data_IF_607878346620
#
_entry.id   IF_607878346620
#
_cell.length_a   1.000
_cell.length_b   1.000
_cell.length_c   1.000
_cell.angle_alpha   90.00
_cell.angle_beta   90.00
_cell.angle_gamma   90.00
#
_symmetry.space_group_name_H-M   'P 1'
#
loop_
_entity.id
_entity.type
_entity.pdbx_description
1 polymer ?
#
# COMPACT_ATOMS: atom_id res chain seq x y z
N UNK A 1 -26.25 -17.56 -1.93
CA UNK A 1 -25.61 -16.85 -1.19
C UNK A 1 -24.63 -16.25 -1.22
N UNK A 2 -24.96 -14.70 -1.09
CA UNK A 2 -23.56 -13.79 -1.11
C UNK A 2 -22.59 -14.06 -0.26
N UNK A 3 -21.24 -13.85 -0.28
CA UNK A 3 -19.95 -14.13 0.09
C UNK A 3 -20.08 -12.82 1.87
N UNK A 4 -19.26 -13.23 2.51
CA UNK A 4 -19.26 -12.48 3.94
C UNK A 4 -17.84 -11.72 4.00
N UNK A 5 -17.96 -10.34 4.03
CA UNK A 5 -16.90 -9.69 4.25
C UNK A 5 -15.67 -10.47 4.73
N UNK A 6 -15.56 -10.96 5.92
CA UNK A 6 -14.94 -12.21 6.70
C UNK A 6 -14.54 -13.11 5.90
N UNK A 7 -15.39 -13.95 4.64
CA UNK A 7 -15.06 -15.00 4.04
C UNK A 7 -14.23 -14.32 2.54
N UNK A 8 -14.78 -13.10 2.26
CA UNK A 8 -13.91 -11.67 1.16
C UNK A 8 -12.09 -11.43 1.61
N UNK A 9 -12.10 -11.15 3.07
CA UNK A 9 -10.52 -10.96 3.87
C UNK A 9 -9.92 -12.44 3.72
N UNK A 10 -10.24 -13.52 4.15
CA UNK A 10 -9.91 -14.89 4.31
C UNK A 10 -9.25 -15.46 2.59
N UNK A 11 -10.23 -15.08 2.04
CA UNK A 11 -10.02 -15.48 0.56
C UNK A 11 -8.94 -14.57 -0.13
N UNK A 12 -9.18 -13.20 0.18
CA UNK A 12 -7.78 -12.56 -0.61
C UNK A 12 -6.61 -12.95 0.14
N UNK A 13 -6.59 -12.91 1.39
CA UNK A 13 -5.54 -13.33 2.26
C UNK A 13 -4.91 -14.41 2.02
N UNK A 14 -5.76 -15.68 1.84
CA UNK A 14 -5.00 -17.05 1.56
C UNK A 14 -4.30 -17.00 -0.26
N UNK A 15 -4.82 -16.77 -1.16
CA UNK A 15 -4.58 -15.85 -2.50
C UNK A 15 -2.64 -14.89 -2.43
N UNK A 16 -2.85 -14.19 -1.59
CA UNK A 16 -1.93 -13.65 -1.11
C UNK A 16 -0.68 -14.13 -0.49
N UNK A 17 -1.45 -15.53 0.45
CA UNK A 17 -0.26 -16.38 0.89
C UNK A 17 0.20 -17.06 0.27
N UNK A 18 -0.32 -17.34 -0.79
CA UNK A 18 -0.38 -18.40 -1.94
C UNK A 18 0.77 -18.13 -3.56
N UNK A 19 0.93 -16.69 -3.45
CA UNK A 19 1.31 -15.64 -4.49
C UNK A 19 3.36 -16.13 -4.04
N UNK A 20 3.22 -16.28 -5.66
CA UNK A 20 4.81 -16.65 -5.87
C UNK A 20 5.61 -15.42 -6.34
N UNK A 21 5.83 -14.46 -6.43
CA UNK A 21 5.77 -13.34 -7.36
C UNK A 21 7.72 -13.24 -7.37
N UNK A 22 7.83 -13.73 -8.61
CA UNK A 22 9.29 -14.08 -9.46
C UNK A 22 10.77 -12.98 -9.38
N UNK A 23 10.51 -12.29 -8.45
CA UNK A 23 11.54 -11.40 -7.95
C UNK A 23 12.09 -11.35 -6.32
N UNK A 24 12.52 -12.08 -5.99
CA UNK A 24 12.61 -11.95 -4.37
C UNK A 24 12.27 -13.73 -3.57
N UNK A 25 11.81 -13.35 -2.10
CA UNK A 25 11.41 -15.31 -1.71
C UNK A 25 9.86 -15.39 -2.05
N UNK A 26 9.36 -15.01 -3.56
CA UNK A 26 8.20 -15.02 -3.45
C UNK A 26 6.97 -14.50 -2.92
N UNK A 27 7.18 -14.02 -1.58
CA UNK A 27 6.05 -13.73 -0.92
C UNK A 27 5.87 -12.40 -0.78
N UNK A 28 4.55 -11.73 -1.09
CA UNK A 28 4.08 -10.82 -0.33
C UNK A 28 4.46 -10.30 1.12
N UNK A 29 5.25 -9.31 1.38
CA UNK A 29 5.39 -9.21 2.83
C UNK A 29 4.09 -9.36 3.52
N UNK A 30 4.23 -9.82 4.81
CA UNK A 30 3.44 -9.82 6.10
C UNK A 30 2.68 -8.20 6.25
N UNK A 31 3.56 -7.51 6.45
CA UNK A 31 3.62 -5.76 6.88
C UNK A 31 2.50 -5.11 5.80
N UNK A 32 2.33 -5.60 4.31
CA UNK A 32 2.06 -5.21 3.36
C UNK A 32 0.61 -5.56 3.22
N UNK A 33 -0.24 -6.72 3.64
CA UNK A 33 -0.97 -7.46 2.90
C UNK A 33 -2.36 -7.20 3.61
N UNK A 34 -2.44 -6.60 4.79
CA UNK A 34 -3.61 -6.06 5.45
C UNK A 34 -4.17 -4.65 4.31
N UNK A 35 -3.00 -3.78 3.74
CA UNK A 35 -3.52 -3.02 3.32
C UNK A 35 -3.77 -3.12 1.53
N UNK A 36 -3.08 -4.39 1.10
CA UNK A 36 -3.45 -5.22 -0.01
C UNK A 36 -5.30 -5.75 0.04
N UNK A 37 -5.75 -6.73 1.43
CA UNK A 37 -6.42 -6.37 1.63
C UNK A 37 -7.65 -5.66 1.33
N UNK A 38 -8.06 -4.78 1.74
CA UNK A 38 -8.38 -3.68 1.95
C UNK A 38 -8.37 -2.87 0.81
N UNK A 39 -7.82 -2.71 0.32
CA UNK A 39 -6.98 -2.00 -1.29
C UNK A 39 -8.18 -2.76 -2.16
N UNK A 40 -8.02 -4.31 -2.12
CA UNK A 40 -9.36 -5.13 -3.12
C UNK A 40 -10.68 -5.38 -2.63
N UNK A 41 -10.84 -5.21 -1.36
CA UNK A 41 -12.42 -4.93 -1.38
C UNK A 41 -13.07 -3.56 -1.63
N UNK A 42 -12.34 -2.80 -1.61
CA UNK A 42 -12.32 -1.50 -2.54
C UNK A 42 -12.46 -1.65 -3.89
N UNK A 43 -11.62 -2.62 -4.62
CA UNK A 43 -11.85 -2.88 -5.81
C UNK A 43 -10.66 -2.02 -6.64
N UNK A 44 -9.95 -1.79 -5.55
CA UNK A 44 -7.92 -1.88 -6.27
C UNK A 44 -7.64 -2.91 -6.03
N UNK A 45 -6.78 -2.92 -7.51
CA UNK A 45 -5.99 -4.14 -8.22
C UNK A 45 -4.97 -3.79 -8.07
N UNK A 46 -3.60 -4.90 -7.14
CA UNK A 46 -2.29 -5.03 -6.60
C UNK A 46 -1.35 -5.55 -7.28
N UNK A 47 -0.41 -4.92 -7.75
CA UNK A 47 0.28 -6.48 -8.52
C UNK A 47 1.66 -6.78 -8.06
N UNK A 48 2.42 -5.96 -7.12
CA UNK A 48 2.99 -6.10 -6.08
C UNK A 48 3.78 -5.69 -5.11
N UNK A 49 4.19 -5.84 -3.91
CA UNK A 49 4.58 -5.03 -2.99
C UNK A 49 5.68 -5.50 -2.02
N UNK A 50 6.13 -4.57 -0.97
CA UNK A 50 7.43 -4.89 -0.46
C UNK A 50 7.08 -4.11 1.03
N UNK A 51 7.01 -4.78 2.39
CA UNK A 51 6.87 -4.56 3.66
C UNK A 51 8.01 -3.34 4.23
N UNK A 52 9.15 -3.81 3.52
CA UNK A 52 10.10 -2.63 3.97
C UNK A 52 11.33 -3.78 4.34
N UNK A 53 12.77 -3.38 4.37
CA UNK A 53 13.94 -4.53 4.39
C UNK A 53 14.94 -3.13 4.95
N UNK A 54 15.15 -2.91 6.66
CA UNK A 54 16.37 -2.52 6.74
C UNK A 54 17.62 -2.98 6.60
N UNK A 55 17.97 -4.15 5.80
CA UNK A 55 19.32 -4.71 5.79
C UNK A 55 19.57 -4.90 3.95
N UNK A 56 18.46 -4.44 3.58
CA UNK A 56 18.42 -4.67 1.94
C UNK A 56 19.01 -2.87 1.35
N UNK A 57 20.21 -2.53 0.93
CA UNK A 57 20.76 -1.51 0.56
C UNK A 57 20.10 -0.24 -0.26
N UNK A 58 18.98 -0.51 -0.76
CA UNK A 58 18.21 0.51 -1.67
C UNK A 58 17.22 0.70 -1.68
N UNK A 59 15.92 -0.39 -0.43
CA UNK A 59 14.67 -0.14 -1.06
C UNK A 59 14.06 -0.78 0.68
N UNK A 60 14.00 -0.03 1.30
CA UNK A 60 13.73 -0.63 2.95
C UNK A 60 12.18 0.37 3.81
N UNK A 61 11.71 0.99 2.34
CA UNK A 61 10.32 1.38 3.42
C UNK A 61 9.15 0.41 2.73
N UNK A 62 7.89 0.06 3.23
CA UNK A 62 6.88 -0.34 2.66
C UNK A 62 6.10 0.25 1.27
N UNK A 63 6.16 -0.97 0.59
CA UNK A 63 5.93 0.11 -0.85
C UNK A 63 4.37 -0.91 -1.34
N UNK A 64 3.86 -0.48 -2.53
CA UNK A 64 2.88 -1.03 -2.67
C UNK A 64 2.51 -0.86 -4.45
N UNK A 65 2.57 -1.46 -5.20
CA UNK A 65 2.11 -1.44 -6.83
C UNK A 65 0.98 -1.62 -7.35
N UNK A 66 0.08 -1.17 -7.97
CA UNK A 66 -0.66 -1.30 -9.29
C UNK A 66 -0.21 -1.04 -10.28
N UNK A 67 0.10 -2.55 -11.23
CA UNK A 67 0.05 -2.09 -12.97
C UNK A 67 -0.87 -2.98 -13.32
N UNK A 68 -1.51 -2.42 -13.96
CA UNK A 68 -2.68 -2.76 -14.88
C UNK A 68 -2.43 -2.87 -16.30
N UNK A 69 -2.87 -3.88 -17.06
CA UNK A 69 -3.25 -3.58 -18.75
C UNK A 69 -4.07 -2.83 -18.74
N UNK A 70 -5.00 -2.58 -19.12
CA UNK A 70 -6.05 -1.70 -19.01
C UNK A 70 -5.63 -0.22 -17.94
N UNK A 71 -4.92 0.81 -19.26
CA UNK A 71 -4.62 2.17 -18.37
C UNK A 71 -5.65 3.33 -17.81
N UNK A 72 -6.99 2.83 -18.44
CA UNK A 72 -8.44 3.84 -18.27
C UNK A 72 -8.53 3.40 -16.81
N UNK A 73 -8.24 2.33 -16.48
CA UNK A 73 -9.10 1.58 -15.02
C UNK A 73 -7.60 2.09 -14.36
N UNK A 74 -6.35 1.70 -14.52
CA UNK A 74 -5.68 2.37 -13.71
C UNK A 74 -5.37 3.75 -13.26
N UNK A 75 -6.12 4.80 -14.37
CA UNK A 75 -6.10 6.39 -13.88
C UNK A 75 -7.14 6.07 -13.31
N UNK A 76 -8.11 5.73 -12.82
CA UNK A 76 -9.25 5.80 -11.99
C UNK A 76 -8.61 5.05 -10.62
N UNK A 77 -7.98 4.47 -10.75
CA UNK A 77 -7.77 3.49 -9.27
C UNK A 77 -6.89 4.10 -9.06
N UNK A 78 -5.75 4.99 -9.56
CA UNK A 78 -4.57 5.76 -9.26
C UNK A 78 -5.56 7.26 -8.62
N UNK A 79 -6.93 7.72 -9.24
CA UNK A 79 -7.33 9.20 -8.70
C UNK A 79 -7.75 8.90 -7.24
N UNK A 80 -8.80 7.20 -7.39
CA UNK A 80 -9.30 7.00 -6.11
C UNK A 80 -8.46 7.06 -5.25
N UNK A 81 -7.42 6.54 -5.23
CA UNK A 81 -6.19 6.22 -4.16
C UNK A 81 -5.92 7.74 -3.43
N UNK A 82 -5.44 8.47 -4.85
CA UNK A 82 -4.81 9.89 -4.43
C UNK A 82 -6.36 10.91 -3.56
N UNK A 83 -7.58 10.81 -3.80
CA UNK A 83 -8.96 11.46 -2.95
C UNK A 83 -8.75 10.86 -2.04
N UNK A 84 -8.10 9.79 -1.44
CA UNK A 84 -8.49 8.87 -0.22
C UNK A 84 -6.63 9.05 0.76
N UNK A 85 -5.76 9.46 -0.30
CA UNK A 85 -4.48 9.99 0.51
C UNK A 85 -4.54 11.41 0.71
N UNK A 86 -5.05 12.05 -0.02
CA UNK A 86 -5.13 13.34 0.44
C UNK A 86 -6.14 13.51 1.33
N UNK A 87 -7.47 12.96 1.95
CA UNK A 87 -8.12 12.87 2.65
C UNK A 87 -7.71 12.83 4.33
N UNK A 88 -6.74 11.35 3.92
CA UNK A 88 -6.09 10.64 5.10
C UNK A 88 -4.92 12.27 5.50
N UNK A 89 -4.05 12.06 4.52
CA UNK A 89 -3.51 13.65 4.94
C UNK A 89 -4.10 14.64 5.82
N UNK A 90 -5.30 14.83 5.41
CA UNK A 90 -5.94 16.44 6.08
C UNK A 90 -6.42 15.68 7.20
N UNK A 91 -6.43 14.66 7.53
CA UNK A 91 -6.90 14.35 9.05
C UNK A 91 -5.74 14.26 10.06
N UNK A 92 -4.55 13.84 9.90
CA UNK A 92 -3.66 13.63 10.36
C UNK A 92 -2.60 14.95 10.66
N UNK A 93 -2.04 14.65 12.28
CA UNK A 93 -1.04 15.60 12.21
C UNK A 93 0.14 15.38 11.88
N UNK A 94 1.20 16.65 10.88
CA UNK A 94 2.15 16.08 10.73
C UNK A 94 3.22 14.93 11.02
N UNK A 95 3.42 13.96 10.25
CA UNK A 95 4.37 12.93 11.06
C UNK A 95 5.86 13.40 9.98
N UNK A 96 7.34 13.07 10.36
CA UNK A 96 8.41 12.91 9.71
C UNK A 96 8.40 12.46 8.64
N UNK A 97 7.29 11.08 8.23
CA UNK A 97 7.14 10.70 7.17
C UNK A 97 5.73 10.80 6.70
N UNK A 98 5.24 10.56 5.03
CA UNK A 98 3.88 10.52 4.76
C UNK A 98 3.47 9.61 3.49
N UNK A 99 2.49 8.92 3.38
CA UNK A 99 2.28 7.85 2.08
C UNK A 99 2.10 9.44 1.07
N UNK A 100 2.69 8.61 0.01
CA UNK A 100 2.49 9.25 -1.23
C UNK A 100 1.96 8.13 -2.50
N UNK A 101 1.56 9.03 -3.34
CA UNK A 101 1.04 7.90 -4.73
C UNK A 101 2.16 8.22 -5.35
N UNK A 102 3.20 7.77 -5.96
CA UNK A 102 4.44 7.99 -7.17
C UNK A 102 3.91 7.59 -8.06
N UNK A 103 3.91 7.75 -9.30
CA UNK A 103 3.77 7.43 -10.80
C UNK A 103 5.07 6.15 -11.02
N UNK A 104 4.41 5.03 -11.07
CA UNK A 104 5.22 4.02 -11.69
C UNK A 104 4.96 3.58 -13.13
N UNK A 105 6.30 2.65 -13.67
CA UNK A 105 6.54 2.63 -14.80
C UNK A 105 5.08 1.65 -15.35
N UNK A 106 5.43 1.96 -16.77
CA UNK A 106 3.76 1.35 -17.57
C UNK A 106 2.41 1.44 -16.78
N UNK A 107 2.43 2.89 -16.74
CA UNK A 107 1.23 3.81 -16.24
C UNK A 107 0.79 3.31 -14.61
N UNK A 108 1.76 2.83 -13.69
CA UNK A 108 0.96 1.80 -12.72
C UNK A 108 1.21 3.44 -11.71
N UNK A 109 1.11 2.39 -10.68
CA UNK A 109 0.73 3.52 -9.87
C UNK A 109 1.84 2.84 -8.38
N UNK A 110 2.35 3.53 -7.33
CA UNK A 110 2.88 3.15 -5.81
C UNK A 110 2.70 4.11 -5.46
N UNK A 111 2.12 3.34 -3.77
CA UNK A 111 1.93 4.08 -2.66
C UNK A 111 3.02 4.18 -1.86
N UNK A 112 4.13 4.65 -1.49
CA UNK A 112 5.02 4.51 -0.93
C UNK A 112 5.07 5.41 0.06
N UNK A 113 5.80 5.58 1.19
CA UNK A 113 6.41 6.51 2.28
C UNK A 113 7.63 7.07 1.86
N UNK A 114 7.41 8.51 1.88
CA UNK A 114 8.46 9.45 2.01
C UNK A 114 9.04 10.27 2.85
N UNK A 115 9.94 10.63 2.80
CA UNK A 115 10.23 11.42 4.02
C UNK A 115 10.13 13.31 3.59
N UNK A 116 9.68 13.77 4.73
CA UNK A 116 9.23 15.00 4.36
C UNK A 116 10.43 16.17 5.36
N UNK A 117 10.97 15.54 5.67
CA UNK A 117 12.70 16.01 6.36
C UNK A 117 13.41 16.36 5.41
N UNK A 118 13.45 15.24 3.96
CA UNK A 118 14.93 15.59 3.16
C UNK A 118 14.30 15.87 1.83
N UNK A 119 13.45 16.88 1.57
CA UNK A 119 13.18 17.52 0.49
C UNK A 119 12.94 16.41 -0.40
N UNK A 120 12.21 15.58 -0.24
CA UNK A 120 11.57 14.61 -1.08
C UNK A 120 12.98 13.46 -1.60
N UNK A 121 14.10 13.54 -0.96
CA UNK A 121 14.83 12.14 -1.92
C UNK A 121 14.47 11.12 -1.44
N UNK A 122 14.89 9.83 -1.90
CA UNK A 122 14.38 8.66 -1.63
C UNK A 122 15.03 8.32 -0.62
N UNK A 123 14.75 7.76 0.35
CA UNK A 123 15.27 7.71 1.92
C UNK A 123 16.52 6.91 1.30
N UNK A 124 17.73 7.46 1.91
CA UNK A 124 19.37 7.00 1.92
C UNK A 124 19.19 5.72 2.66
N UNK A 125 19.87 5.09 3.00
CA UNK A 125 20.43 3.89 4.35
C UNK A 125 19.42 4.61 5.26
N UNK A 126 18.58 3.10 5.28
CA UNK A 126 17.49 3.73 6.37
C UNK A 126 18.17 3.58 7.90
N UNK A 127 17.62 4.15 8.86
CA UNK A 127 17.69 3.69 9.91
C UNK A 127 16.56 2.72 10.28
N UNK A 128 16.38 1.98 11.38
CA UNK A 128 15.30 1.12 11.63
C UNK A 128 14.23 1.51 12.15
N UNK A 129 14.58 2.83 12.47
CA UNK A 129 13.18 3.81 13.22
C UNK A 129 12.27 4.23 12.13
N UNK A 130 13.27 4.54 10.98
CA UNK A 130 12.69 5.54 9.92
C UNK A 130 11.67 3.86 8.93
N UNK A 131 11.57 3.01 9.04
CA UNK A 131 11.04 1.65 8.85
C UNK A 131 9.86 1.60 9.58
N UNK A 132 10.50 1.44 10.40
CA UNK A 132 9.14 1.37 11.52
C UNK A 132 7.99 2.42 11.61
N UNK A 133 8.32 3.89 11.36
CA UNK A 133 7.54 4.41 11.33
C UNK A 133 6.59 4.84 9.88
N UNK A 134 7.56 4.10 8.65
CA UNK A 134 6.54 4.13 7.08
C UNK A 134 5.83 2.73 7.64
N UNK A 135 6.15 1.97 8.35
CA UNK A 135 4.62 1.01 8.60
C UNK A 135 4.10 0.85 9.47
N UNK A 136 3.93 2.27 9.98
CA UNK A 136 3.04 2.65 11.23
C UNK A 136 2.15 3.38 10.36
N UNK A 137 2.77 4.27 9.09
CA UNK A 137 1.86 4.95 8.28
C UNK A 137 1.13 4.07 7.43
N UNK A 138 1.69 2.94 6.72
CA UNK A 138 0.75 2.08 5.81
C UNK A 138 -0.33 1.32 7.02
N UNK A 139 0.00 1.03 8.45
CA UNK A 139 -1.13 0.55 9.26
C UNK A 139 -2.14 1.39 9.40
N UNK A 140 -2.07 3.13 9.78
CA UNK A 140 -2.94 3.86 10.26
C UNK A 140 -3.41 3.81 8.45
N UNK A 141 -3.03 4.18 7.60
CA UNK A 141 -3.39 4.20 6.07
C UNK A 141 -4.51 3.07 5.96
N UNK A 142 -4.40 1.88 6.52
CA UNK A 142 -4.97 0.67 6.65
C UNK A 142 -6.38 0.96 7.25
N UNK A 143 -6.04 1.43 8.61
CA UNK A 143 -7.50 1.63 9.23
C UNK A 143 -8.46 2.48 8.87
N UNK A 144 -7.85 3.56 8.07
CA UNK A 144 -8.80 4.87 7.82
C UNK A 144 -9.68 3.94 6.17
N UNK A 145 -8.69 3.15 5.63
CA UNK A 145 -9.91 2.43 4.22
C UNK A 145 -10.48 0.95 4.73
N UNK A 146 -10.21 0.44 5.93
CA UNK A 146 -10.97 -0.11 6.59
C UNK A 146 -12.48 0.34 6.80
N UNK A 147 -12.25 2.17 7.37
CA UNK A 147 -13.60 2.55 8.00
C UNK A 147 -14.24 2.94 6.98
N UNK A 148 -14.04 3.15 5.60
CA UNK A 148 -14.53 3.16 4.25
C UNK A 148 -15.17 1.94 3.70
N UNK A 149 -14.47 0.84 3.83
CA UNK A 149 -15.07 -0.71 3.80
C UNK A 149 -16.56 -1.06 4.25
N UNK A 150 -16.05 -0.62 5.73
CA UNK A 150 -17.38 -0.70 6.53
C UNK A 150 -18.76 0.56 6.31
N UNK A 151 -18.02 1.74 5.91
CA UNK A 151 -18.93 2.41 5.22
C UNK A 151 -19.98 2.13 3.90
N UNK A 152 -19.48 1.61 3.08
CA UNK A 152 -19.62 1.03 1.86
C UNK A 152 -20.49 -0.29 2.17
N UNK A 153 -21.03 -0.24 3.36
CA UNK A 153 -21.56 -1.99 3.30
C UNK A 153 -21.51 -2.69 2.18
N UNK A 154 -20.14 -3.00 2.05
CA UNK A 154 -19.69 -4.73 1.67
C UNK A 154 -19.30 -5.14 3.00
#
# INVERSE_FOLDING_TARGET
MKETLDQAKARIRARLDAYDGGLGDGTIDEEAKPLIVVLELLGIETTASCGGHADFLKFGYPWMQGILKDRDKNHRQRKQIEGWLTEFNSCRHQNAVALRLNPHVLNGFRIATQDETDNGRALGKLSFRLVRKAQAEFRAFTQFLEAKVDASGI
#
